data_IF_212968466474
#
_entry.id   IF_212968466474
#
_cell.length_a   1.000
_cell.length_b   1.000
_cell.length_c   1.000
_cell.angle_alpha   90.00
_cell.angle_beta   90.00
_cell.angle_gamma   90.00
#
_symmetry.space_group_name_H-M   'P 1'
#
loop_
_entity.id
_entity.type
_entity.pdbx_description
1 polymer ?
#
# COMPACT_ATOMS: atom_id res chain seq x y z
N UNK A 1 4.57 87.01 40.28
CA UNK A 1 5.56 86.21 39.74
C UNK A 1 5.23 86.46 38.70
N UNK A 2 6.38 87.07 38.02
CA UNK A 2 6.65 87.15 36.39
C UNK A 2 7.45 86.39 35.91
N UNK A 3 6.71 85.52 35.04
CA UNK A 3 7.15 84.77 34.26
C UNK A 3 7.71 84.86 33.54
N UNK A 4 9.25 84.70 33.70
CA UNK A 4 10.19 84.98 32.38
C UNK A 4 9.83 84.72 31.23
N UNK A 5 9.79 85.68 30.50
CA UNK A 5 9.24 85.13 28.89
C UNK A 5 9.73 84.29 27.86
N UNK A 6 11.18 84.13 28.13
CA UNK A 6 11.91 82.92 27.89
C UNK A 6 11.52 81.51 27.95
N UNK A 7 11.12 81.72 29.45
CA UNK A 7 10.76 79.96 29.56
C UNK A 7 9.57 79.78 28.94
N UNK A 8 8.39 80.90 28.81
CA UNK A 8 7.33 80.45 28.72
C UNK A 8 7.30 80.30 26.73
N UNK A 9 8.06 80.63 25.96
CA UNK A 9 8.65 80.53 24.52
C UNK A 9 8.71 79.32 24.83
N UNK A 10 9.52 78.42 25.46
CA UNK A 10 10.30 77.41 25.23
C UNK A 10 9.45 76.38 25.50
N UNK A 11 8.49 76.50 26.72
CA UNK A 11 7.40 75.75 26.87
C UNK A 11 6.49 75.42 25.91
N UNK A 12 6.13 76.22 25.20
CA UNK A 12 4.90 76.54 23.50
C UNK A 12 5.83 75.42 22.57
N UNK A 13 7.01 75.98 22.55
CA UNK A 13 7.60 75.12 21.78
C UNK A 13 7.67 73.45 21.68
N UNK A 14 8.01 73.55 23.41
CA UNK A 14 8.00 71.84 23.66
C UNK A 14 6.96 71.18 23.49
N UNK A 15 5.61 72.19 23.86
CA UNK A 15 4.41 71.64 23.29
C UNK A 15 3.87 71.45 22.05
N UNK A 16 4.26 72.26 21.64
CA UNK A 16 4.14 72.10 19.96
C UNK A 16 5.14 70.89 18.99
N UNK A 17 6.16 70.31 19.50
CA UNK A 17 6.90 69.53 19.63
C UNK A 17 5.82 68.42 19.86
N UNK A 18 5.84 68.18 21.01
CA UNK A 18 4.73 66.67 21.30
C UNK A 18 3.23 66.47 21.03
N UNK A 19 2.96 68.04 20.34
CA UNK A 19 2.13 67.63 19.58
C UNK A 19 1.95 67.47 17.72
N UNK A 20 3.30 67.51 17.27
CA UNK A 20 3.74 67.67 16.58
C UNK A 20 3.74 66.02 16.10
N UNK A 21 4.67 65.24 17.10
CA UNK A 21 4.66 63.85 17.68
C UNK A 21 3.68 62.93 17.56
N UNK A 22 2.88 63.54 18.94
CA UNK A 22 1.42 63.02 18.58
C UNK A 22 0.78 62.67 17.10
N UNK A 23 0.62 63.61 16.66
CA UNK A 23 0.26 63.65 14.61
C UNK A 23 0.75 63.20 14.26
N UNK A 24 1.74 62.78 14.05
CA UNK A 24 3.00 61.96 13.31
C UNK A 24 2.36 60.05 13.55
N UNK A 25 2.20 59.99 15.31
CA UNK A 25 2.16 59.03 15.63
C UNK A 25 0.67 58.19 15.22
N UNK A 26 -0.27 59.79 15.33
CA UNK A 26 -1.39 59.33 14.73
C UNK A 26 -1.83 58.41 13.33
N UNK A 27 -0.66 59.75 12.85
CA UNK A 27 -1.16 59.55 11.37
C UNK A 27 -0.49 57.96 10.97
N UNK A 28 0.35 57.71 11.32
CA UNK A 28 1.38 56.20 11.19
C UNK A 28 0.46 55.14 11.63
N UNK A 29 -0.13 55.07 12.90
CA UNK A 29 -1.56 54.13 13.13
C UNK A 29 -2.15 54.24 11.81
N UNK A 30 -3.01 55.11 11.64
CA UNK A 30 -3.98 55.30 10.72
C UNK A 30 -3.32 54.73 9.14
N UNK A 31 -2.65 54.72 8.98
CA UNK A 31 -1.03 54.47 7.73
C UNK A 31 -1.37 52.97 7.61
N UNK A 32 -1.01 51.95 8.94
CA UNK A 32 -0.71 51.17 9.31
C UNK A 32 -2.29 49.79 9.78
N UNK A 33 -3.54 50.76 10.14
CA UNK A 33 -4.86 49.91 10.20
C UNK A 33 -5.34 49.77 8.76
N UNK A 34 -4.58 51.23 8.05
CA UNK A 34 -5.56 50.90 5.93
C UNK A 34 -4.84 49.56 5.50
N UNK A 35 -3.48 50.09 5.96
CA UNK A 35 -2.64 48.40 5.15
C UNK A 35 -2.98 47.44 5.57
N UNK A 36 -3.06 46.83 7.01
CA UNK A 36 -4.08 45.93 7.50
C UNK A 36 -5.04 45.38 7.29
N UNK A 37 -5.86 46.55 6.86
CA UNK A 37 -7.61 46.29 6.15
C UNK A 37 -7.46 45.77 4.80
N UNK A 38 -6.55 46.74 4.24
CA UNK A 38 -6.18 46.42 2.87
C UNK A 38 -5.67 45.07 2.71
N UNK A 39 -4.20 44.51 3.45
CA UNK A 39 -4.00 42.98 3.33
C UNK A 39 -5.18 42.38 3.70
N UNK A 40 -6.06 42.48 4.92
CA UNK A 40 -7.26 41.82 5.44
C UNK A 40 -8.46 41.27 3.99
N UNK A 41 -8.74 42.64 3.57
CA UNK A 41 -9.42 42.50 2.40
C UNK A 41 -8.91 41.65 1.02
N UNK A 42 -8.17 41.59 1.18
CA UNK A 42 -7.48 40.74 0.10
C UNK A 42 -7.18 39.15 0.57
N UNK A 43 -6.67 38.55 1.58
CA UNK A 43 -6.40 38.06 2.10
C UNK A 43 -7.31 36.84 2.47
N UNK A 44 -8.60 37.41 2.70
CA UNK A 44 -9.77 36.67 3.28
C UNK A 44 -10.72 36.31 2.42
N UNK A 45 -10.94 36.62 0.96
CA UNK A 45 -11.57 36.13 -0.19
C UNK A 45 -10.81 35.16 -0.73
N UNK A 46 -9.05 35.69 -0.80
CA UNK A 46 -8.31 33.70 -1.36
C UNK A 46 -8.68 32.80 -0.63
N UNK A 47 -8.52 33.17 1.04
CA UNK A 47 -8.88 31.72 2.14
C UNK A 47 -9.73 31.04 1.82
N UNK A 48 -11.02 31.38 1.32
CA UNK A 48 -12.24 31.64 1.71
C UNK A 48 -12.31 30.36 0.06
N UNK A 49 -11.81 30.91 -0.96
CA UNK A 49 -11.77 30.52 -2.78
C UNK A 49 -10.63 28.89 -2.37
N UNK A 50 -9.36 29.31 -1.58
CA UNK A 50 -8.82 28.22 -1.84
C UNK A 50 -10.03 27.02 -1.13
N UNK A 51 -10.38 27.35 0.48
CA UNK A 51 -11.18 26.58 1.03
C UNK A 51 -12.00 25.99 0.81
N UNK A 52 -13.25 26.56 -0.47
CA UNK A 52 -14.34 25.90 -1.08
C UNK A 52 -13.53 24.83 -2.32
N UNK A 53 -12.34 25.09 -2.94
CA UNK A 53 -12.03 24.31 -4.00
C UNK A 53 -11.51 23.33 -3.66
N UNK A 54 -10.60 23.50 -2.09
CA UNK A 54 -10.16 22.20 -1.69
C UNK A 54 -11.27 21.24 -1.30
N UNK A 55 -12.25 21.71 -1.12
CA UNK A 55 -13.59 20.74 -0.61
C UNK A 55 -13.97 20.20 -1.85
N UNK A 56 -13.72 20.56 -3.25
CA UNK A 56 -14.47 19.95 -4.42
C UNK A 56 -13.49 19.10 -5.32
N UNK A 57 -12.08 19.36 -4.86
CA UNK A 57 -10.90 18.61 -5.06
C UNK A 57 -11.64 16.91 -5.12
N UNK A 58 -11.05 15.70 -5.94
CA UNK A 58 -11.31 14.53 -5.89
C UNK A 58 -10.58 14.01 -4.96
N UNK A 59 -10.78 12.90 -4.86
CA UNK A 59 -10.01 12.06 -3.43
C UNK A 59 -8.93 11.55 -3.99
N UNK A 60 -7.84 11.43 -3.21
CA UNK A 60 -6.27 10.98 -2.92
C UNK A 60 -6.21 10.07 -4.02
N UNK A 61 -5.11 10.31 -5.62
CA UNK A 61 -5.00 9.39 -6.29
C UNK A 61 -4.35 7.64 -5.88
N UNK A 62 -4.07 7.16 -6.47
CA UNK A 62 -3.58 5.33 -5.70
C UNK A 62 -2.63 5.50 -7.01
N UNK A 63 -2.04 4.30 -6.82
CA UNK A 63 -0.95 3.82 -7.89
C UNK A 63 -1.38 2.61 -8.13
N UNK A 64 -1.66 2.39 -9.27
CA UNK A 64 -2.35 0.73 -10.29
C UNK A 64 -0.72 0.16 -10.57
N UNK A 65 -0.22 -0.43 -10.20
CA UNK A 65 0.74 -1.67 -10.84
C UNK A 65 0.49 -2.73 -11.56
N UNK A 66 0.88 -2.59 -13.02
CA UNK A 66 1.03 -3.73 -13.87
C UNK A 66 2.35 -4.50 -13.74
N UNK A 67 1.90 -6.07 -13.19
CA UNK A 67 2.82 -6.92 -13.01
C UNK A 67 3.45 -7.67 -14.40
N UNK A 68 4.48 -7.71 -14.74
CA UNK A 68 5.13 -8.06 -16.09
C UNK A 68 4.55 -9.30 -16.53
N UNK A 69 4.44 -10.18 -15.12
CA UNK A 69 4.25 -11.47 -15.39
C UNK A 69 3.42 -12.16 -14.21
N UNK A 70 2.17 -12.44 -13.80
CA UNK A 70 1.25 -12.28 -15.34
C UNK A 70 1.05 -10.68 -15.46
N UNK A 71 0.01 -9.94 -16.78
CA UNK A 71 0.11 -8.95 -17.01
C UNK A 71 -1.28 -8.08 -16.02
N UNK A 72 -1.01 -8.95 -14.81
CA UNK A 72 -2.82 -8.33 -14.11
C UNK A 72 -2.31 -6.58 -13.03
N UNK A 73 -3.30 -6.11 -13.21
CA UNK A 73 -3.49 -4.80 -12.97
C UNK A 73 -3.73 -4.79 -11.04
N UNK A 74 -2.99 -4.06 -10.59
CA UNK A 74 -2.65 -4.10 -9.01
C UNK A 74 -2.96 -2.37 -8.13
N UNK A 75 -4.30 -2.47 -8.31
CA UNK A 75 -4.71 -0.74 -6.82
C UNK A 75 -3.63 -0.79 -5.62
N UNK A 76 -2.81 -0.42 -5.43
CA UNK A 76 -2.10 0.44 -4.04
C UNK A 76 -1.91 1.50 -3.15
N UNK A 77 -2.52 1.10 -1.88
CA UNK A 77 -2.43 2.02 -1.18
C UNK A 77 -0.90 3.04 -1.17
N UNK A 78 -1.19 4.38 -0.86
CA UNK A 78 -0.18 4.95 -0.59
C UNK A 78 0.61 4.59 0.45
N UNK A 79 2.24 4.68 0.15
CA UNK A 79 2.88 3.92 1.26
C UNK A 79 3.30 2.38 1.00
N UNK A 80 2.40 1.65 0.13
CA UNK A 80 2.70 0.08 -0.13
C UNK A 80 3.74 -0.10 -0.83
N UNK A 81 4.85 -1.17 -0.38
CA UNK A 81 5.91 -1.52 -0.66
C UNK A 81 5.66 -2.74 -2.04
N UNK A 82 6.02 -2.97 -2.76
CA UNK A 82 6.33 -4.01 -3.81
C UNK A 82 8.14 -4.65 -3.76
N UNK A 83 7.85 -6.18 -3.83
CA UNK A 83 9.07 -6.78 -4.20
C UNK A 83 9.57 -6.76 -5.66
N UNK A 84 10.41 -5.79 -5.80
CA UNK A 84 11.16 -5.96 -7.42
C UNK A 84 12.57 -6.49 -7.18
N UNK A 85 13.13 -7.36 -8.21
CA UNK A 85 14.71 -7.09 -9.03
C UNK A 85 14.88 -5.63 -9.42
N UNK A 86 15.86 -5.54 -9.79
CA UNK A 86 17.03 -4.63 -10.50
C UNK A 86 16.47 -5.16 -12.02
N UNK A 87 16.33 -3.99 -12.38
CA UNK A 87 15.39 -4.21 -13.82
C UNK A 87 14.06 -4.68 -14.22
N UNK A 88 13.82 -4.92 -13.02
CA UNK A 88 12.29 -5.65 -13.56
C UNK A 88 11.39 -4.66 -14.09
N UNK A 89 10.59 -4.74 -15.54
CA UNK A 89 9.72 -3.91 -15.60
C UNK A 89 8.69 -3.60 -15.09
N UNK A 90 7.60 -2.50 -14.65
CA UNK A 90 6.45 -2.73 -14.14
C UNK A 90 5.80 -0.99 -15.05
N UNK A 91 4.62 -1.43 -15.52
CA UNK A 91 3.56 -0.29 -16.01
C UNK A 91 3.14 0.43 -14.78
N UNK A 92 2.79 1.81 -14.72
CA UNK A 92 2.55 2.34 -13.72
C UNK A 92 1.63 3.28 -14.22
N UNK A 93 0.05 3.88 -13.71
CA UNK A 93 -0.88 4.38 -13.78
C UNK A 93 -0.96 4.73 -12.37
N UNK A 94 -1.79 6.68 -12.26
CA UNK A 94 -2.52 6.63 -11.27
C UNK A 94 -3.97 6.42 -11.53
N UNK A 95 -4.72 6.03 -10.86
CA UNK A 95 -6.19 6.33 -10.37
C UNK A 95 -6.91 7.51 -10.72
N UNK A 96 -7.76 7.27 -11.54
CA UNK A 96 -8.71 8.61 -12.60
C UNK A 96 -7.92 9.67 -12.91
N UNK A 97 -6.69 9.01 -13.96
CA UNK A 97 -5.88 9.72 -14.41
C UNK A 97 -6.18 10.94 -15.63
N UNK A 98 -7.21 10.89 -15.67
CA UNK A 98 -8.22 12.17 -16.31
C UNK A 98 -8.36 13.16 -15.71
N UNK A 99 -8.24 13.10 -14.17
CA UNK A 99 -8.25 14.09 -13.52
C UNK A 99 -7.39 14.51 -12.38
N UNK A 100 -6.17 14.15 -13.45
CA UNK A 100 -4.63 14.43 -12.44
C UNK A 100 -4.02 14.45 -13.77
N UNK A 101 -3.37 15.92 -13.61
CA UNK A 101 -1.98 16.04 -14.19
C UNK A 101 -0.95 15.76 -13.53
N UNK A 102 -0.05 14.73 -13.82
CA UNK A 102 0.85 13.56 -13.51
C UNK A 102 2.15 13.81 -13.74
N UNK A 103 2.79 14.07 -12.75
CA UNK A 103 4.62 13.82 -12.75
C UNK A 103 5.19 13.00 -12.29
N UNK A 104 5.54 12.16 -13.11
CA UNK A 104 6.20 11.14 -12.31
C UNK A 104 8.15 11.62 -12.27
N UNK A 105 8.28 11.32 -11.50
CA UNK A 105 9.80 11.17 -10.72
C UNK A 105 10.71 9.91 -10.07
N UNK A 106 11.78 9.37 -10.95
CA UNK A 106 12.76 8.16 -10.35
C UNK A 106 13.76 8.38 -10.86
N UNK A 107 14.77 8.42 -9.29
CA UNK A 107 15.97 8.11 -9.71
C UNK A 107 16.86 9.68 -10.61
N UNK A 108 16.05 10.55 -10.14
CA UNK A 108 16.45 11.90 -11.18
C UNK A 108 15.86 12.26 -12.09
N UNK A 109 15.04 11.84 -12.92
CA UNK A 109 14.33 11.46 -14.37
C UNK A 109 12.80 11.87 -13.71
N UNK A 110 12.64 13.01 -14.38
CA UNK A 110 10.92 13.52 -14.43
C UNK A 110 10.28 13.11 -15.81
N UNK A 111 9.44 12.89 -15.77
CA UNK A 111 8.56 12.27 -16.80
C UNK A 111 6.80 13.14 -16.97
N UNK A 112 6.05 13.69 -17.42
CA UNK A 112 4.72 13.98 -17.62
C UNK A 112 3.82 12.63 -18.42
N UNK A 113 3.00 12.40 -18.23
CA UNK A 113 2.24 11.78 -18.20
C UNK A 113 1.59 10.72 -17.69
N UNK A 114 0.00 10.36 -18.38
CA UNK A 114 -0.81 9.37 -17.22
C UNK A 114 -0.14 7.70 -17.18
N UNK A 115 0.91 7.62 -17.96
CA UNK A 115 1.63 6.12 -17.51
C UNK A 115 2.74 6.01 -17.58
N UNK A 116 3.44 5.58 -16.81
CA UNK A 116 5.23 5.73 -17.02
C UNK A 116 4.99 4.04 -16.71
N UNK A 117 6.49 4.16 -17.87
CA UNK A 117 7.35 2.60 -17.40
C UNK A 117 8.29 2.74 -16.60
N UNK A 118 8.65 1.64 -15.53
CA UNK A 118 9.62 2.05 -14.49
C UNK A 118 10.31 0.62 -14.76
N UNK A 119 11.63 0.82 -14.49
CA UNK A 119 12.27 -0.58 -14.30
C UNK A 119 13.04 -0.28 -13.12
N UNK A 120 12.92 -0.59 -11.53
CA UNK A 120 14.00 -0.18 -10.70
C UNK A 120 15.26 -0.46 -10.59
N UNK A 121 16.01 0.63 -10.73
CA UNK A 121 17.81 0.62 -10.86
C UNK A 121 17.94 -0.75 -9.72
N UNK A 122 18.04 -0.36 -8.60
CA UNK A 122 18.30 -1.15 -7.49
C UNK A 122 17.09 -1.79 -6.72
N UNK A 123 17.43 -2.29 -5.48
CA UNK A 123 16.48 -3.25 -4.50
C UNK A 123 15.79 -2.74 -3.44
N UNK A 124 16.30 -1.27 -3.42
CA UNK A 124 15.35 -0.12 -3.09
C UNK A 124 15.02 1.22 -3.63
N UNK A 125 14.79 1.15 -4.52
CA UNK A 125 14.39 2.20 -5.24
C UNK A 125 13.25 2.90 -5.37
N UNK A 126 12.81 4.08 -4.88
CA UNK A 126 11.68 4.94 -5.06
C UNK A 126 11.50 5.77 -6.47
N UNK A 127 9.72 5.57 -6.51
CA UNK A 127 9.26 6.33 -7.47
C UNK A 127 8.16 7.08 -6.89
N UNK A 128 8.08 8.40 -7.23
CA UNK A 128 7.02 9.32 -6.77
C UNK A 128 6.34 9.31 -7.94
N UNK A 129 5.37 9.96 -7.67
CA UNK A 129 4.46 10.99 -8.82
C UNK A 129 3.74 12.41 -8.02
N UNK A 130 3.80 13.20 -8.37
CA UNK A 130 3.12 14.43 -7.95
C UNK A 130 1.55 15.00 -8.94
N UNK A 131 0.91 14.27 -8.37
CA UNK A 131 -0.22 14.85 -8.90
C UNK A 131 -0.84 16.04 -8.64
N UNK A 132 -1.41 16.79 -10.04
CA UNK A 132 -1.98 18.37 -9.49
C UNK A 132 -3.25 18.24 -10.28
N UNK A 133 -4.46 18.68 -9.40
CA UNK A 133 -6.03 18.16 -10.09
C UNK A 133 -6.06 18.74 -11.57
N UNK A 134 -6.45 18.38 -12.16
CA UNK A 134 -6.93 19.07 -13.63
C UNK A 134 -8.05 20.43 -13.93
N UNK A 135 -7.93 21.07 -14.18
CA UNK A 135 -9.02 22.04 -13.60
C UNK A 135 -9.81 23.05 -15.52
N UNK A 136 -11.08 22.82 -15.14
CA UNK A 136 -11.69 22.85 -16.22
C UNK A 136 -12.80 24.15 -16.03
N UNK A 137 -13.12 24.59 -16.93
CA UNK A 137 -13.85 25.98 -17.08
C UNK A 137 -13.33 27.51 -15.80
N UNK A 138 -14.28 27.53 -15.09
CA UNK A 138 -13.90 28.88 -14.26
C UNK A 138 -12.84 28.10 -12.73
N UNK A 139 -12.70 26.55 -12.74
CA UNK A 139 -11.60 26.33 -11.38
C UNK A 139 -10.40 26.55 -11.78
N UNK A 140 -10.03 27.27 -13.46
CA UNK A 140 -8.67 27.74 -14.12
C UNK A 140 -8.34 28.63 -13.31
N UNK A 141 -9.00 29.52 -13.46
CA UNK A 141 -8.80 31.14 -12.83
C UNK A 141 -7.97 30.76 -11.30
N UNK A 142 -8.28 29.70 -11.11
CA UNK A 142 -7.87 28.87 -8.99
C UNK A 142 -7.24 28.02 -8.76
N UNK A 143 -6.67 27.23 -10.62
CA UNK A 143 -5.74 26.09 -10.30
C UNK A 143 -4.29 26.04 -9.50
N UNK A 144 -4.13 27.36 -9.71
CA UNK A 144 -2.88 27.81 -8.91
C UNK A 144 -2.68 27.89 -7.73
N UNK A 145 -3.90 27.89 -6.60
CA UNK A 145 -3.87 27.22 -5.57
C UNK A 145 -4.27 25.93 -5.02
N UNK A 146 -4.38 25.02 -6.02
CA UNK A 146 -4.46 23.59 -6.06
C UNK A 146 -3.15 22.94 -5.25
N UNK A 147 -3.61 22.36 -3.59
CA UNK A 147 -2.28 21.72 -3.38
C UNK A 147 -1.87 20.06 -4.58
N UNK A 148 -0.55 20.13 -4.72
CA UNK A 148 0.05 18.70 -5.20
C UNK A 148 0.03 17.69 -4.50
N UNK A 149 -0.78 17.10 -4.33
CA UNK A 149 -0.65 15.38 -3.84
C UNK A 149 0.24 14.45 -4.37
N UNK A 150 1.79 13.99 -3.49
CA UNK A 150 2.48 13.18 -3.70
C UNK A 150 2.65 12.08 -3.55
N UNK A 151 2.53 10.78 -3.75
CA UNK A 151 2.37 9.32 -3.65
C UNK A 151 3.47 8.59 -4.07
N UNK A 152 3.92 7.78 -3.27
CA UNK A 152 5.08 6.93 -2.83
C UNK A 152 4.85 5.83 -3.15
N UNK A 153 5.50 5.09 -4.38
CA UNK A 153 5.79 3.44 -4.69
C UNK A 153 7.66 3.25 -4.25
N UNK A 154 7.71 2.54 -2.95
CA UNK A 154 8.86 1.74 -2.60
C UNK A 154 9.15 0.43 -3.09
N UNK A 155 10.33 -0.02 -3.33
CA UNK A 155 10.50 -1.56 -3.40
C UNK A 155 11.63 -1.76 -2.08
N UNK A 156 10.99 -3.14 -2.21
CA UNK A 156 11.77 -4.36 -1.58
C UNK A 156 12.50 -5.53 -1.96
N UNK A 157 13.27 -5.74 -1.57
CA UNK A 157 14.25 -6.82 -2.04
C UNK A 157 14.25 -8.14 -1.63
N UNK A 158 14.57 -9.29 -1.94
CA UNK A 158 14.76 -10.40 -1.60
C UNK A 158 15.64 -11.20 -1.67
N UNK A 159 16.45 -11.65 -0.68
CA UNK A 159 17.83 -12.23 -0.70
C UNK A 159 17.66 -13.71 -0.74
N UNK A 160 18.68 -13.88 -2.08
CA UNK A 160 18.45 -15.48 -2.47
C UNK A 160 18.65 -16.19 -0.87
N UNK A 161 18.06 -17.58 -1.34
CA UNK A 161 18.81 -18.92 -0.71
C UNK A 161 18.09 -20.69 -1.44
N UNK A 162 19.68 -20.94 -1.55
CA UNK A 162 19.38 -21.67 -3.00
C UNK A 162 19.23 -21.31 -4.09
N UNK A 163 18.26 -21.85 -4.74
CA UNK A 163 17.56 -21.91 -6.18
C UNK A 163 16.94 -20.64 -6.34
N UNK A 164 15.64 -21.54 -5.69
CA UNK A 164 14.35 -20.82 -5.84
C UNK A 164 14.05 -19.94 -4.60
N UNK A 165 14.76 -20.39 -3.09
CA UNK A 165 14.51 -19.76 -2.19
C UNK A 165 14.86 -18.45 -2.18
N UNK A 166 13.91 -17.89 -1.21
CA UNK A 166 13.82 -15.81 -1.06
C UNK A 166 13.63 -16.03 0.49
N UNK A 167 14.16 -14.75 0.41
CA UNK A 167 13.72 -14.16 2.28
C UNK A 167 13.52 -12.57 2.05
N UNK A 168 12.29 -11.94 2.50
CA UNK A 168 12.01 -10.93 2.58
C UNK A 168 11.43 -10.27 3.62
N UNK A 169 12.45 -8.84 4.15
CA UNK A 169 11.87 -8.46 5.40
C UNK A 169 10.73 -6.93 4.66
N UNK A 170 9.62 -7.56 5.00
CA UNK A 170 9.06 -6.38 4.78
C UNK A 170 7.91 -6.03 5.70
N UNK A 171 8.85 -4.96 6.63
CA UNK A 171 8.68 -3.96 7.25
C UNK A 171 7.38 -3.01 7.37
N UNK A 172 5.85 -3.68 7.34
CA UNK A 172 5.01 -2.30 7.09
C UNK A 172 4.22 -3.17 5.70
N UNK A 173 4.38 -4.26 5.67
CA UNK A 173 4.03 -5.24 4.53
C UNK A 173 4.30 -4.55 2.97
N UNK A 174 4.55 -6.09 2.07
CA UNK A 174 5.06 -6.40 0.66
C UNK A 174 4.27 -6.59 -0.33
N UNK A 175 3.72 -6.54 -1.16
CA UNK A 175 3.44 -7.16 -2.35
C UNK A 175 4.22 -7.31 -2.48
N UNK A 176 4.19 -9.06 -3.01
CA UNK A 176 5.58 -10.22 -3.87
C UNK A 176 5.40 -10.43 -5.19
N UNK A 177 3.83 -10.50 -5.21
CA UNK A 177 3.42 -10.75 -6.78
C UNK A 177 1.97 -10.81 -6.51
N UNK A 178 1.15 -10.48 -7.97
CA UNK A 178 -0.21 -9.72 -7.89
C UNK A 178 -1.13 -10.81 -6.63
N UNK A 179 -1.96 -10.41 -5.88
CA UNK A 179 -2.56 -10.70 -4.53
C UNK A 179 -1.83 -11.19 -3.68
N UNK A 180 -0.60 -11.22 -3.82
CA UNK A 180 0.26 -11.94 -2.74
C UNK A 180 1.06 -11.15 -2.19
N UNK A 181 0.61 -10.61 -0.29
CA UNK A 181 1.63 -10.29 0.11
C UNK A 181 1.90 -10.78 1.28
N UNK A 182 2.87 -9.66 1.56
CA UNK A 182 3.63 -10.56 2.50
C UNK A 182 3.77 -9.58 3.77
N UNK A 183 3.93 -10.26 5.39
CA UNK A 183 4.60 -9.43 6.53
C UNK A 183 5.50 -9.84 7.53
N UNK A 184 6.42 -8.71 7.55
CA UNK A 184 7.37 -9.03 8.50
C UNK A 184 8.71 -9.99 7.98
N UNK A 185 9.18 -10.38 8.63
CA UNK A 185 10.50 -11.86 8.16
C UNK A 185 10.01 -13.00 7.48
N UNK A 186 10.02 -12.99 6.35
CA UNK A 186 9.09 -14.24 5.85
C UNK A 186 10.28 -14.92 5.03
N UNK A 187 9.99 -16.61 4.36
CA UNK A 187 10.84 -17.32 3.64
C UNK A 187 9.68 -17.87 2.55
N UNK A 188 10.06 -18.08 1.68
CA UNK A 188 9.42 -18.78 0.23
C UNK A 188 10.03 -19.27 -0.64
N UNK A 189 9.46 -19.75 -1.70
CA UNK A 189 9.61 -20.55 -2.89
C UNK A 189 9.48 -19.67 -3.82
N UNK A 190 10.13 -19.03 -4.24
CA UNK A 190 9.48 -18.12 -5.26
C UNK A 190 8.63 -19.42 -6.68
N UNK A 191 8.86 -20.11 -6.80
CA UNK A 191 7.71 -21.23 -8.04
C UNK A 191 6.30 -21.45 -7.17
N UNK A 192 6.12 -20.78 -5.77
CA UNK A 192 5.08 -21.16 -5.55
C UNK A 192 3.99 -20.14 -5.97
N UNK A 193 4.75 -18.47 -6.02
CA UNK A 193 3.90 -17.28 -6.16
C UNK A 193 3.27 -17.55 -7.82
N UNK A 194 3.63 -17.90 -8.68
CA UNK A 194 2.57 -18.02 -10.17
C UNK A 194 1.47 -18.98 -9.64
N UNK A 195 1.76 -20.03 -9.06
CA UNK A 195 0.89 -20.85 -8.53
C UNK A 195 -0.18 -20.50 -7.57
N UNK A 196 -0.01 -19.60 -6.64
CA UNK A 196 -0.79 -18.91 -5.83
C UNK A 196 -1.51 -17.83 -6.39
N UNK A 197 -0.91 -17.12 -7.63
CA UNK A 197 -1.87 -15.98 -8.20
C UNK A 197 -2.62 -16.58 -9.40
N UNK A 198 -2.33 -17.82 -9.96
CA UNK A 198 -2.96 -18.65 -11.00
C UNK A 198 -4.20 -19.39 -10.10
N UNK A 199 -3.97 -19.78 -8.72
CA UNK A 199 -5.65 -20.12 -7.68
C UNK A 199 -6.11 -18.94 -7.33
N UNK A 200 -6.10 -18.37 -7.87
CA UNK A 200 -7.40 -17.06 -7.56
C UNK A 200 -8.16 -16.87 -8.75
N UNK A 201 -7.69 -17.07 -9.85
CA UNK A 201 -9.10 -17.70 -11.10
C UNK A 201 -10.25 -18.58 -10.90
N UNK A 202 -9.57 -19.61 -9.60
CA UNK A 202 -10.56 -20.62 -8.95
C UNK A 202 -11.29 -19.62 -8.04
N UNK A 203 -11.19 -18.77 -7.51
CA UNK A 203 -11.68 -18.18 -6.64
C UNK A 203 -13.11 -17.53 -6.97
N UNK A 204 -13.87 -17.87 -6.45
CA UNK A 204 -15.54 -17.14 -6.87
C UNK A 204 -15.47 -15.76 -7.24
N UNK A 205 -15.53 -14.98 -8.36
CA UNK A 205 -15.82 -13.37 -8.32
C UNK A 205 -16.39 -12.50 -7.37
N UNK A 206 -17.19 -13.56 -6.48
CA UNK A 206 -18.05 -12.48 -5.21
C UNK A 206 -17.05 -12.75 -3.64
N UNK A 207 -15.99 -12.81 -3.90
CA UNK A 207 -15.13 -12.92 -3.05
C UNK A 207 -13.32 -12.25 -3.67
N UNK A 208 -13.90 -12.35 -5.10
CA UNK A 208 -12.33 -11.34 -5.71
C UNK A 208 -13.17 -10.26 -6.07
N UNK A 209 -12.48 -9.14 -4.95
CA UNK A 209 -12.64 -7.65 -4.63
C UNK A 209 -13.24 -7.12 -6.32
N UNK A 210 -13.72 -6.72 -6.64
CA UNK A 210 -14.11 -6.28 -8.08
C UNK A 210 -13.35 -6.89 -9.17
N UNK A 211 -14.19 -7.18 -10.41
CA UNK A 211 -13.46 -8.02 -11.32
C UNK A 211 -12.16 -6.35 -11.54
N UNK A 212 -11.57 -6.56 -12.23
CA UNK A 212 -10.41 -5.78 -12.89
C UNK A 212 -10.84 -4.63 -14.06
N UNK A 213 -12.11 -4.02 -13.52
CA UNK A 213 -12.67 -3.04 -14.34
C UNK A 213 -12.26 -1.59 -13.74
N UNK A 214 -12.05 -0.89 -14.52
CA UNK A 214 -11.60 0.47 -14.80
C UNK A 214 -11.79 1.29 -13.37
N UNK A 215 -11.20 1.88 -13.08
CA UNK A 215 -10.60 2.81 -11.64
C UNK A 215 -11.60 2.79 -10.81
N UNK A 216 -11.80 1.75 -9.70
CA UNK A 216 -11.96 1.32 -8.25
C UNK A 216 -10.55 2.56 -7.21
N UNK A 217 -11.25 3.40 -6.77
CA UNK A 217 -10.37 3.90 -5.80
C UNK A 217 -10.38 2.94 -4.31
N UNK A 218 -10.15 1.56 -4.21
CA UNK A 218 -10.05 0.92 -3.16
C UNK A 218 -9.18 0.40 -3.48
N UNK A 219 -7.82 0.13 -2.86
CA UNK A 219 -6.54 -0.10 -2.75
C UNK A 219 -7.26 -2.25 -2.60
N UNK A 220 -6.83 -2.41 -3.50
CA UNK A 220 -6.73 -4.12 -3.49
C UNK A 220 -6.54 -4.92 -2.49
N UNK A 221 -7.39 -5.68 -1.88
CA UNK A 221 -7.35 -6.32 -0.99
C UNK A 221 -6.23 -7.78 -0.92
N UNK A 222 -5.62 -8.03 -0.22
CA UNK A 222 -4.50 -8.97 0.02
C UNK A 222 -5.64 -10.62 -0.45
N UNK A 223 -5.77 -11.25 -1.28
CA UNK A 223 -5.69 -12.95 -1.36
C UNK A 223 -5.08 -13.64 -0.48
N UNK A 224 -4.11 -14.02 -0.67
CA UNK A 224 -2.91 -14.24 0.11
C UNK A 224 -1.53 -13.61 0.80
N UNK A 225 -1.79 -14.50 2.16
CA UNK A 225 -0.47 -13.91 2.61
C UNK A 225 0.60 -14.65 3.09
N UNK A 226 1.58 -14.57 3.11
CA UNK A 226 3.19 -15.53 3.10
C UNK A 226 3.25 -14.87 4.73
N UNK A 227 3.15 -16.51 5.14
CA UNK A 227 3.44 -16.42 6.39
C UNK A 227 4.44 -17.40 7.06
N UNK A 228 5.20 -17.02 8.30
CA UNK A 228 6.30 -18.21 8.62
C UNK A 228 6.03 -19.41 8.73
N UNK A 229 5.28 -20.17 9.42
CA UNK A 229 4.49 -21.34 9.75
C UNK A 229 2.91 -21.56 9.76
N UNK A 230 2.73 -22.34 9.60
CA UNK A 230 1.39 -23.29 10.05
C UNK A 230 0.54 -22.75 11.03
N UNK A 231 1.11 -22.35 12.22
CA UNK A 231 0.87 -21.93 13.45
C UNK A 231 0.54 -20.33 13.62
N UNK A 232 -0.18 -19.37 13.19
CA UNK A 232 0.26 -18.06 13.69
C UNK A 232 0.13 -17.65 14.96
N UNK A 233 -0.06 -18.09 15.49
CA UNK A 233 -0.55 -17.91 16.77
C UNK A 233 0.80 -18.53 17.38
N UNK A 234 1.30 -19.40 17.27
CA UNK A 234 2.53 -19.74 17.58
C UNK A 234 3.35 -19.04 18.03
N UNK A 235 4.54 -18.01 18.35
CA UNK A 235 5.67 -17.53 18.61
C UNK A 235 6.38 -17.75 17.35
N UNK A 236 6.61 -17.16 16.24
CA UNK A 236 7.47 -17.26 15.08
C UNK A 236 8.75 -17.75 15.84
N UNK A 237 9.10 -19.08 15.80
CA UNK A 237 10.32 -19.83 16.29
C UNK A 237 11.65 -19.24 15.24
N UNK A 238 11.97 -18.30 16.06
CA UNK A 238 13.17 -17.43 14.87
C UNK A 238 14.29 -18.03 14.22
N UNK A 239 13.63 -18.30 12.67
CA UNK A 239 14.11 -19.22 11.79
C UNK A 239 15.55 -19.14 11.64
N UNK A 240 16.59 -19.26 12.51
CA UNK A 240 17.75 -18.90 12.81
C UNK A 240 18.32 -18.66 11.09
N UNK A 241 18.66 -17.52 10.50
CA UNK A 241 19.06 -17.25 9.67
C UNK A 241 20.25 -18.16 9.01
N UNK A 242 20.43 -19.23 9.56
CA UNK A 242 22.07 -19.93 9.69
C UNK A 242 22.18 -21.62 8.67
N UNK A 243 21.17 -21.84 8.34
CA UNK A 243 21.01 -23.59 7.75
C UNK A 243 20.92 -22.87 5.88
N UNK A 244 21.95 -22.72 5.14
CA UNK A 244 21.88 -22.90 3.91
C UNK A 244 20.70 -24.15 2.89
N UNK A 245 19.76 -24.57 3.85
CA UNK A 245 18.77 -25.88 3.37
C UNK A 245 17.90 -24.87 2.96
N UNK A 246 17.42 -25.40 1.52
CA UNK A 246 16.24 -25.45 1.13
C UNK A 246 14.76 -25.06 1.75
N UNK A 247 14.33 -23.71 1.66
CA UNK A 247 13.00 -23.69 1.92
C UNK A 247 12.07 -24.55 2.15
N UNK A 248 11.80 -25.14 3.21
CA UNK A 248 11.24 -26.61 3.86
C UNK A 248 9.33 -26.62 2.79
N UNK A 249 9.04 -25.24 2.72
CA UNK A 249 7.62 -25.09 1.72
C UNK A 249 7.32 -23.72 2.17
N UNK A 250 7.01 -23.53 1.26
CA UNK A 250 6.28 -21.95 1.08
C UNK A 250 4.69 -22.12 2.39
N UNK A 251 4.69 -20.88 3.01
CA UNK A 251 3.23 -21.22 4.03
C UNK A 251 2.63 -19.89 3.27
N UNK A 252 1.15 -20.26 3.17
CA UNK A 252 0.52 -18.97 2.43
C UNK A 252 -1.03 -19.38 3.26
N UNK A 253 -1.52 -18.31 3.91
CA UNK A 253 -2.90 -18.25 4.17
C UNK A 253 -3.70 -17.29 3.37
N UNK A 254 -4.05 -18.10 2.77
CA UNK A 254 -5.72 -17.81 2.00
C UNK A 254 -7.00 -17.29 2.88
N UNK A 255 -7.50 -15.45 2.41
CA UNK A 255 -8.34 -14.90 3.33
C UNK A 255 -9.84 -14.97 2.23
N UNK A 256 -10.77 -15.64 2.30
CA UNK A 256 -11.80 -15.46 1.27
C UNK A 256 -13.37 -15.26 2.63
N UNK A 257 -14.06 -14.86 1.83
CA UNK A 257 -15.58 -15.00 2.59
C UNK A 257 -16.30 -15.91 2.95
N UNK A 258 -16.18 -17.03 1.85
CA UNK A 258 -16.46 -18.66 1.82
C UNK A 258 -15.20 -19.66 1.64
N UNK A 259 -14.71 -19.36 2.49
CA UNK A 259 -13.58 -20.54 2.72
C UNK A 259 -13.91 -22.15 2.45
N UNK A 260 -15.37 -22.81 3.12
CA UNK A 260 -15.65 -23.92 2.86
C UNK A 260 -15.77 -24.25 1.59
N UNK A 261 -16.06 -23.41 1.22
CA UNK A 261 -16.89 -24.00 -0.56
C UNK A 261 -16.08 -23.41 -1.45
N UNK A 262 -14.80 -22.76 -1.20
CA UNK A 262 -13.77 -22.37 -1.99
C UNK A 262 -13.18 -22.93 -1.91
N UNK A 263 -12.30 -23.25 -1.12
CA UNK A 263 -11.23 -24.35 -0.84
C UNK A 263 -11.41 -25.08 -1.75
N UNK A 264 -12.10 -25.86 -2.08
CA UNK A 264 -11.49 -27.48 -2.72
C UNK A 264 -11.04 -27.26 -3.89
N UNK A 265 -11.81 -26.48 -4.45
CA UNK A 265 -11.47 -25.55 -5.86
C UNK A 265 -10.56 -24.87 -6.44
N UNK A 266 -9.55 -23.97 -5.20
CA UNK A 266 -8.39 -23.55 -5.31
C UNK A 266 -7.40 -25.01 -4.95
N UNK A 267 -7.84 -25.46 -4.00
CA UNK A 267 -6.83 -26.29 -3.83
C UNK A 267 -6.37 -27.61 -5.33
N UNK A 268 -7.28 -27.84 -5.70
CA UNK A 268 -7.52 -28.24 -7.18
C UNK A 268 -7.14 -27.90 -8.03
N UNK A 269 -6.86 -26.75 -8.36
CA UNK A 269 -6.44 -25.90 -9.08
C UNK A 269 -4.87 -26.16 -9.02
N UNK A 270 -4.28 -25.85 -7.60
CA UNK A 270 -2.84 -25.85 -6.98
C UNK A 270 -2.27 -27.01 -7.90
N UNK A 271 -3.27 -28.24 -6.76
CA UNK A 271 -2.95 -29.48 -7.41
C UNK A 271 -2.38 -29.58 -8.50
N UNK A 272 -3.26 -29.48 -9.36
CA UNK A 272 -3.39 -29.75 -10.82
C UNK A 272 -1.74 -29.01 -11.56
N UNK A 273 -1.76 -27.81 -11.32
CA UNK A 273 -0.88 -26.59 -11.83
C UNK A 273 0.98 -27.25 -11.15
N UNK A 274 1.14 -28.13 -10.25
CA UNK A 274 2.06 -28.31 -9.22
C UNK A 274 2.35 -29.96 -8.83
N UNK A 275 2.18 -30.72 -10.11
CA UNK A 275 2.29 -32.25 -10.11
C UNK A 275 3.35 -32.63 -9.34
N UNK A 276 4.63 -32.03 -9.73
CA UNK A 276 5.68 -32.42 -8.49
C UNK A 276 5.44 -31.56 -7.08
N UNK A 277 5.03 -30.77 -6.57
CA UNK A 277 5.15 -30.34 -5.33
C UNK A 277 4.38 -31.08 -4.81
N UNK A 278 4.74 -31.10 -3.16
CA UNK A 278 4.15 -31.43 -2.32
C UNK A 278 3.08 -30.40 -1.48
N UNK A 279 1.87 -30.53 -1.30
CA UNK A 279 0.92 -29.63 -1.59
C UNK A 279 0.21 -30.11 0.39
N UNK A 280 0.00 -29.42 0.87
CA UNK A 280 -1.14 -29.62 2.50
C UNK A 280 -1.65 -28.24 2.48
N UNK A 281 -3.32 -28.54 2.53
CA UNK A 281 -4.14 -27.48 2.91
C UNK A 281 -4.73 -27.96 4.79
N UNK A 282 -4.82 -26.87 5.39
CA UNK A 282 -5.77 -26.58 6.66
C UNK A 282 -6.28 -25.51 6.28
N UNK A 283 -8.31 -26.13 6.65
CA UNK A 283 -9.06 -24.88 7.09
C UNK A 283 -9.64 -25.10 8.32
N UNK A 284 -9.08 -23.63 8.94
CA UNK A 284 -9.14 -23.22 9.96
C UNK A 284 -10.60 -22.61 10.25
N UNK A 285 -11.14 -23.94 10.64
CA UNK A 285 -12.46 -23.14 11.47
C UNK A 285 -12.64 -22.50 12.43
N UNK A 286 -11.49 -22.92 13.91
CA UNK A 286 -11.29 -22.38 14.84
C UNK A 286 -10.93 -20.82 14.88
N UNK A 287 -10.49 -20.44 13.64
CA UNK A 287 -10.62 -18.56 13.84
C UNK A 287 -11.96 -18.13 13.04
N UNK A 288 -11.59 -16.57 13.72
CA UNK A 288 -12.46 -15.81 12.95
C UNK A 288 -11.75 -14.30 12.79
N UNK A 289 -11.62 -14.28 11.14
CA UNK A 289 -12.54 -15.33 10.53
C UNK A 289 -11.81 -16.35 9.78
N UNK A 290 -12.73 -17.36 8.96
CA UNK A 290 -12.63 -18.32 8.96
C UNK A 290 -11.04 -18.49 7.91
N UNK A 291 -10.21 -19.51 7.39
CA UNK A 291 -9.13 -19.01 7.34
C UNK A 291 -8.62 -20.46 5.90
N UNK A 292 -7.91 -20.69 5.27
CA UNK A 292 -7.14 -21.62 4.87
C UNK A 292 -5.74 -21.10 4.92
N UNK A 293 -4.94 -22.26 5.56
CA UNK A 293 -3.46 -22.27 5.35
C UNK A 293 -3.20 -23.68 4.20
N UNK A 294 -2.07 -23.12 3.88
CA UNK A 294 -1.69 -23.63 2.45
C UNK A 294 -0.07 -23.76 3.06
N UNK A 295 0.90 -25.23 2.57
CA UNK A 295 1.93 -25.38 2.25
C UNK A 295 2.01 -26.18 1.12
N UNK A 296 2.83 -25.37 0.10
CA UNK A 296 3.80 -25.66 -1.00
C UNK A 296 5.32 -26.01 -0.38
N UNK A 297 5.63 -27.27 -1.12
CA UNK A 297 6.98 -27.83 -1.13
C UNK A 297 7.05 -28.29 -2.12
N UNK A 298 8.68 -28.07 -3.31
CA UNK A 298 8.74 -28.57 -4.41
C UNK A 298 9.72 -29.82 -4.10
N UNK A 299 9.52 -30.56 -3.11
CA UNK A 299 10.11 -31.83 -2.99
C UNK A 299 10.26 -32.92 -3.56
N UNK A 300 9.35 -33.05 -4.86
CA UNK A 300 9.55 -34.17 -6.09
C UNK A 300 8.43 -35.34 -5.17
N UNK A 301 7.91 -34.90 -4.24
CA UNK A 301 7.37 -36.10 -3.54
C UNK A 301 5.83 -35.97 -3.64
N UNK A 302 5.41 -34.93 -4.22
CA UNK A 302 4.00 -34.90 -4.37
C UNK A 302 2.98 -35.17 -3.59
N UNK A 303 3.17 -35.26 -2.28
CA UNK A 303 2.19 -35.61 -1.17
C UNK A 303 0.58 -34.40 -1.62
N UNK A 304 0.10 -35.33 -0.78
CA UNK A 304 -1.42 -34.68 -1.33
C UNK A 304 -2.29 -34.39 0.24
N UNK A 305 -2.18 -33.40 0.94
CA UNK A 305 -3.21 -34.08 2.26
C UNK A 305 -3.93 -32.61 2.71
N UNK A 306 -5.09 -32.73 3.28
CA UNK A 306 -6.27 -31.58 3.47
C UNK A 306 -6.50 -32.10 4.86
N UNK A 307 -6.47 -31.29 5.61
CA UNK A 307 -7.63 -31.21 7.19
C UNK A 307 -8.41 -29.88 7.53
N UNK A 308 -8.74 -30.23 8.51
CA UNK A 308 -10.27 -29.41 9.13
C UNK A 308 -9.82 -29.48 10.87
N UNK A 309 -9.62 -28.26 10.86
CA UNK A 309 -9.56 -27.96 12.54
C UNK A 309 -10.52 -27.25 12.61
N UNK A 310 -11.75 -27.73 13.92
CA UNK A 310 -12.48 -27.29 13.99
C UNK A 310 -12.39 -26.58 15.68
N UNK A 311 -13.54 -25.20 16.24
CA UNK A 311 -12.99 -24.71 17.23
C UNK A 311 -13.15 -25.95 18.61
N UNK A 312 -11.91 -26.38 19.32
CA UNK A 312 -11.53 -27.31 20.36
C UNK A 312 -10.97 -28.33 19.74
N UNK A 313 -10.77 -28.78 18.36
CA UNK A 313 -10.09 -29.51 18.10
C UNK A 313 -8.36 -29.32 17.96
N UNK A 314 -7.11 -30.09 18.82
CA UNK A 314 -6.20 -29.62 19.09
C UNK A 314 -5.40 -30.27 17.53
N UNK A 315 -5.41 -31.03 17.22
CA UNK A 315 -5.00 -31.78 15.78
C UNK A 315 -5.91 -31.62 14.48
N UNK A 316 -7.36 -31.54 14.65
CA UNK A 316 -8.17 -31.27 13.20
C UNK A 316 -8.25 -32.45 12.92
N UNK A 317 -9.40 -32.80 11.59
CA UNK A 317 -9.81 -33.68 11.08
C UNK A 317 -9.84 -33.87 9.85
N UNK A 318 -9.09 -35.16 8.79
CA UNK A 318 -9.10 -35.20 7.66
C UNK A 318 -10.38 -34.38 6.84
N UNK A 319 -9.97 -33.55 5.96
CA UNK A 319 -10.90 -32.98 4.80
C UNK A 319 -11.25 -33.63 3.28
N UNK A 320 -12.62 -34.20 3.24
CA UNK A 320 -13.35 -35.38 2.31
C UNK A 320 -13.65 -34.49 1.24
N UNK A 321 -13.33 -34.89 0.16
CA UNK A 321 -13.95 -34.44 -1.06
C UNK A 321 -13.09 -32.95 -1.69
N UNK A 322 -12.01 -32.84 -1.69
CA UNK A 322 -10.55 -31.81 -2.17
C UNK A 322 -10.27 -32.98 -3.01
N UNK A 323 -10.18 -34.00 -3.17
CA UNK A 323 -9.25 -35.05 -4.31
C UNK A 323 -10.27 -35.65 -5.04
N UNK A 324 -10.64 -34.76 -5.99
CA UNK A 324 -11.09 -34.99 -7.48
C UNK A 324 -10.24 -35.03 -8.08
N UNK A 325 -9.55 -36.49 -8.28
CA UNK A 325 -8.29 -37.09 -8.67
C UNK A 325 -7.18 -37.85 -8.26
N UNK A 326 -7.37 -38.71 -7.57
CA UNK A 326 -6.62 -40.14 -7.26
C UNK A 326 -5.80 -39.53 -6.40
N UNK A 327 -4.88 -40.46 -5.34
CA UNK A 327 -5.48 -41.39 -4.62
C UNK A 327 -5.48 -41.55 -3.22
N UNK A 328 -6.68 -42.00 -2.56
CA UNK A 328 -6.42 -42.57 -1.44
C UNK A 328 -5.81 -43.48 -1.12
N UNK A 329 -4.45 -42.79 -0.03
CA UNK A 329 -3.78 -44.06 0.80
C UNK A 329 -3.96 -43.64 2.42
N UNK A 330 -4.81 -44.60 2.65
CA UNK A 330 -5.02 -44.82 4.46
C UNK A 330 -3.71 -44.69 4.84
N UNK A 331 -3.51 -43.77 5.29
CA UNK A 331 -2.42 -43.42 6.75
C UNK A 331 -2.57 -42.67 7.73
N UNK A 332 -3.04 -43.39 8.68
CA UNK A 332 -3.83 -42.16 10.18
C UNK A 332 -1.94 -41.35 10.03
N UNK A 333 -2.23 -40.26 10.51
CA UNK A 333 -1.11 -39.25 10.50
C UNK A 333 -0.18 -39.11 11.72
N UNK A 334 0.81 -39.19 11.35
CA UNK A 334 2.53 -38.54 12.56
C UNK A 334 2.08 -36.78 11.92
N UNK A 335 1.54 -36.17 13.35
CA UNK A 335 1.96 -34.65 13.33
C UNK A 335 2.74 -33.98 14.12
N UNK A 336 4.13 -33.20 13.57
CA UNK A 336 4.89 -32.77 14.70
C UNK A 336 4.57 -32.75 16.04
N UNK A 337 5.36 -33.28 16.78
CA UNK A 337 4.64 -33.74 18.24
C UNK A 337 5.24 -32.32 18.95
N UNK A 338 4.24 -31.52 19.61
CA UNK A 338 4.39 -30.08 20.20
C UNK A 338 5.71 -30.01 21.13
#
# INVERSE_FOLDING_TARGET
MIYDQNELKTAIEDGERKLAVKRQQRRSRKRHLVILAALLGILVPFALVAGVVASHAPSAPLFVVTWPKPKVRQVLAPGQTILARAGQPFSLEVTNSENWEVMWKAAGVESGGDEFSWAPANEKSELAASCRFKANGWQQFFAWTWPRREITLQTVAARKIGDYGRVVDARGGAWIYPHVFAVGTIRFDERALPLLAKAISATPKSELASELAVTSETPTAPLWEIVSNFDPSSPAKTVALSSARAVDGTFAVLRAADMQNSLPQIASSIVKSAPNASVKFVLRLDQKPIVGILRLAFDGKSERRAWVRRPGESAGGPLTGWEEGVAQTNLLPDMPRG
#
